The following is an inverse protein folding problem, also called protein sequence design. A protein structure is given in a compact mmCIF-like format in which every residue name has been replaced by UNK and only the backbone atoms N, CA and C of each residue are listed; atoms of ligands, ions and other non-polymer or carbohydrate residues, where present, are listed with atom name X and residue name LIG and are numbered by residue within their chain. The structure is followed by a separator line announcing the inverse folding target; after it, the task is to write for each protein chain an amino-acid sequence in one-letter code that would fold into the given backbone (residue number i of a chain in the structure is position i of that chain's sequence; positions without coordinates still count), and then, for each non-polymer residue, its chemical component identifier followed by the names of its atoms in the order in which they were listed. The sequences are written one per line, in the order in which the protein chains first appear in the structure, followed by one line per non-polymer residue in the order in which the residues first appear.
data_IF_297988430857
#
_entry.id   IF_297988430857
#
_cell.length_a   1.000
_cell.length_b   1.000
_cell.length_c   1.000
_cell.angle_alpha   90.00
_cell.angle_beta   90.00
_cell.angle_gamma   90.00
#
_symmetry.space_group_name_H-M   'P 1'
#
loop_
_entity.id
_entity.type
_entity.pdbx_description
1 polymer ?
#
# COMPACT_ATOMS: atom_id res chain seq x y z
N UNK A 1 28.55 6.20 -10.80
CA UNK A 1 27.42 6.51 -9.86
C UNK A 1 27.04 6.68 -8.66
N UNK A 2 27.30 7.88 -8.52
CA UNK A 2 27.23 8.06 -6.63
C UNK A 2 26.31 7.70 -5.91
N UNK A 3 25.92 7.29 -5.01
CA UNK A 3 25.36 7.05 -4.24
C UNK A 3 25.30 8.15 -3.18
N UNK A 4 24.02 8.82 -3.10
CA UNK A 4 23.63 9.80 -2.00
C UNK A 4 23.63 9.26 -0.49
N UNK A 5 25.05 9.15 -0.15
CA UNK A 5 24.54 9.14 1.36
C UNK A 5 24.04 9.92 1.84
N UNK A 6 22.48 9.58 2.38
CA UNK A 6 22.14 10.82 3.63
C UNK A 6 23.24 11.09 4.77
N UNK A 7 23.73 11.66 4.96
CA UNK A 7 24.32 12.13 6.44
C UNK A 7 22.46 11.81 7.10
N UNK A 8 22.32 11.86 8.03
CA UNK A 8 21.01 11.79 9.63
C UNK A 8 20.81 13.27 9.49
N UNK A 9 22.12 13.97 9.62
CA UNK A 9 22.69 15.28 10.23
C UNK A 9 22.17 16.12 9.16
N UNK A 10 22.02 15.72 7.56
CA UNK A 10 21.64 16.69 6.81
C UNK A 10 19.65 16.84 6.38
N UNK A 11 19.09 16.63 6.74
CA UNK A 11 17.66 16.02 6.99
C UNK A 11 17.11 17.35 7.29
N UNK A 12 16.40 18.28 6.77
CA UNK A 12 15.41 19.64 7.10
C UNK A 12 14.50 19.48 8.66
N UNK A 13 14.83 19.94 9.39
CA UNK A 13 13.76 19.57 10.69
C UNK A 13 12.32 19.55 10.18
N UNK A 14 12.21 18.65 10.56
CA UNK A 14 10.39 18.35 10.55
C UNK A 14 9.40 19.26 11.06
N UNK A 15 8.77 19.56 9.89
CA UNK A 15 7.39 21.07 9.84
C UNK A 15 6.91 20.86 11.53
N UNK A 16 6.37 19.43 11.43
CA UNK A 16 5.52 19.32 12.60
C UNK A 16 5.78 19.56 13.94
N UNK A 17 7.07 18.59 13.47
CA UNK A 17 7.81 18.47 15.08
C UNK A 17 8.11 20.29 15.33
N UNK A 18 8.53 20.86 14.46
CA UNK A 18 9.04 22.44 14.37
C UNK A 18 7.95 23.08 15.34
N UNK A 19 6.59 23.45 14.32
CA UNK A 19 5.73 23.73 14.60
C UNK A 19 4.41 23.14 16.07
N UNK A 20 4.59 22.15 16.18
CA UNK A 20 3.47 21.79 17.10
C UNK A 20 4.29 20.70 18.43
N UNK A 21 5.33 20.71 17.79
CA UNK A 21 6.14 19.78 19.24
C UNK A 21 5.81 18.28 19.31
N UNK A 22 4.92 17.71 17.84
CA UNK A 22 4.77 16.58 17.74
C UNK A 22 6.15 15.87 17.64
N UNK A 23 6.68 14.37 18.69
CA UNK A 23 8.22 13.72 18.83
C UNK A 23 7.35 12.54 18.17
N UNK A 24 8.65 12.17 16.98
CA UNK A 24 8.61 10.78 16.65
C UNK A 24 9.82 10.21 17.26
N UNK A 25 9.62 8.45 18.22
CA UNK A 25 10.72 8.65 18.99
C UNK A 25 11.28 7.33 18.23
N UNK A 26 12.54 6.75 18.13
CA UNK A 26 13.32 5.04 18.13
C UNK A 26 13.01 4.41 19.29
N UNK A 27 12.83 3.46 19.62
CA UNK A 27 13.28 2.72 20.56
C UNK A 27 14.38 1.68 20.22
N UNK A 28 15.34 2.04 19.59
CA UNK A 28 16.60 1.62 19.15
C UNK A 28 16.34 0.96 18.15
N UNK A 29 17.04 0.21 17.45
CA UNK A 29 17.32 0.10 16.16
C UNK A 29 16.58 -1.32 15.84
N UNK A 30 15.79 -0.99 14.75
CA UNK A 30 15.08 -2.37 14.43
C UNK A 30 16.04 -3.53 13.78
N UNK A 31 15.01 -4.21 12.78
CA UNK A 31 15.76 -5.19 11.90
C UNK A 31 16.22 -4.23 10.94
N UNK A 32 17.76 -4.65 10.45
CA UNK A 32 18.41 -4.33 9.05
C UNK A 32 18.98 -2.23 9.69
N UNK A 33 19.16 -2.08 10.65
CA UNK A 33 19.36 -1.27 11.63
C UNK A 33 18.25 -0.09 11.11
N UNK A 34 17.05 -0.19 10.99
CA UNK A 34 16.34 0.89 10.85
C UNK A 34 15.87 1.90 11.75
N UNK A 35 15.73 3.20 11.70
CA UNK A 35 14.76 4.10 12.35
C UNK A 35 13.62 4.59 12.27
N UNK A 36 12.60 4.28 12.77
CA UNK A 36 11.16 5.33 12.88
C UNK A 36 11.33 6.15 11.75
N UNK A 37 12.32 7.13 11.93
CA UNK A 37 12.56 8.14 10.98
C UNK A 37 13.20 8.02 9.17
N UNK A 38 13.35 6.94 9.59
CA UNK A 38 13.99 6.19 7.95
C UNK A 38 12.60 5.65 7.35
N UNK A 39 11.25 5.25 7.64
CA UNK A 39 10.33 4.34 7.45
C UNK A 39 9.25 5.67 7.06
N UNK A 40 8.93 6.69 8.25
CA UNK A 40 8.23 7.30 8.07
C UNK A 40 8.49 8.90 8.14
N UNK A 41 7.49 9.59 8.01
CA UNK A 41 7.61 11.29 8.12
C UNK A 41 6.31 11.58 8.65
N UNK A 42 6.17 13.12 9.58
CA UNK A 42 5.00 13.51 10.05
C UNK A 42 3.82 14.36 9.44
N UNK A 43 2.99 14.22 8.85
CA UNK A 43 2.04 14.68 8.33
C UNK A 43 0.94 15.00 8.68
N UNK A 44 -0.18 16.28 8.45
CA UNK A 44 -1.36 15.76 9.47
C UNK A 44 -2.56 15.27 8.67
N UNK A 45 -3.51 15.58 9.76
CA UNK A 45 -5.11 15.38 8.80
C UNK A 45 -6.02 16.37 9.53
N UNK A 46 -7.32 16.34 9.09
CA UNK A 46 -8.04 17.22 9.54
C UNK A 46 -9.19 16.27 10.22
N UNK A 47 -9.06 15.87 11.14
CA UNK A 47 -9.76 14.95 11.86
C UNK A 47 -9.35 15.00 13.19
N UNK A 48 -10.96 15.08 14.14
CA UNK A 48 -11.24 15.51 15.35
C UNK A 48 -10.99 14.00 16.17
N UNK A 49 -10.69 13.11 16.23
CA UNK A 49 -9.58 12.21 16.61
C UNK A 49 -8.23 11.74 16.99
N UNK A 50 -8.15 11.97 15.40
CA UNK A 50 -6.35 11.63 15.16
C UNK A 50 -6.29 12.81 14.30
N UNK A 51 -5.29 14.10 14.91
CA UNK A 51 -4.91 14.89 13.85
C UNK A 51 -3.58 14.55 12.77
N UNK A 52 -2.39 13.79 13.73
CA UNK A 52 -1.36 13.32 13.16
C UNK A 52 -1.36 12.17 12.09
N UNK A 53 -0.65 12.21 11.17
CA UNK A 53 -0.16 10.95 9.91
C UNK A 53 1.22 10.70 9.84
N UNK A 54 1.13 9.60 10.24
CA UNK A 54 2.56 8.50 9.50
C UNK A 54 2.76 8.68 8.11
N UNK A 55 3.42 9.09 7.24
CA UNK A 55 3.97 9.09 6.12
C UNK A 55 4.53 8.54 5.85
N UNK A 56 4.69 7.09 5.30
CA UNK A 56 5.71 6.45 4.82
C UNK A 56 6.27 6.78 3.45
N UNK A 57 8.09 6.69 4.00
CA UNK A 57 8.70 7.33 2.98
C UNK A 57 9.41 5.81 1.64
N UNK A 58 8.56 4.78 2.10
CA UNK A 58 9.48 3.91 1.73
C UNK A 58 7.85 3.07 1.27
N UNK A 59 6.93 3.37 0.84
CA UNK A 59 5.93 2.43 0.58
C UNK A 59 4.89 3.00 -0.91
N UNK A 60 5.30 4.19 -1.55
CA UNK A 60 4.92 4.83 -2.32
C UNK A 60 3.15 5.29 -1.97
N UNK A 61 2.63 5.42 -1.22
CA UNK A 61 1.15 5.42 -0.67
C UNK A 61 1.09 7.30 -0.74
N UNK A 62 1.80 8.02 -0.09
CA UNK A 62 1.32 9.12 -0.36
C UNK A 62 2.43 10.26 -0.60
N UNK A 63 3.70 9.70 -1.10
CA UNK A 63 4.97 10.14 -1.85
C UNK A 63 5.38 9.33 -2.82
N UNK A 64 5.39 9.62 -3.85
CA UNK A 64 6.33 8.98 -4.81
C UNK A 64 7.23 8.41 -4.61
N UNK A 65 7.59 6.83 -4.58
CA UNK A 65 8.71 6.58 -3.80
C UNK A 65 9.26 5.55 -5.31
N UNK A 66 11.23 5.54 -5.65
CA UNK A 66 11.41 5.16 -6.18
C UNK A 66 10.92 3.73 -6.33
N UNK A 67 10.56 3.00 -7.17
CA UNK A 67 10.40 1.10 -6.99
C UNK A 67 11.68 0.37 -6.74
N UNK A 68 12.49 0.54 -7.01
CA UNK A 68 13.55 -0.29 -5.83
C UNK A 68 13.66 0.23 -4.10
N UNK A 69 13.74 1.29 -3.85
CA UNK A 69 13.29 1.72 -2.68
C UNK A 69 11.68 0.84 -1.79
N UNK A 70 10.58 0.95 -2.54
CA UNK A 70 9.48 0.08 -2.12
C UNK A 70 9.83 -1.23 -1.85
N UNK A 71 10.59 -1.93 -2.98
CA UNK A 71 11.03 -3.18 -3.19
C UNK A 71 11.84 -3.69 -1.51
N UNK A 72 12.46 -3.00 -1.68
CA UNK A 72 14.00 -2.93 -0.90
C UNK A 72 13.49 -3.01 0.48
N UNK A 73 12.93 -2.30 1.10
CA UNK A 73 11.89 -2.49 2.49
C UNK A 73 10.91 -3.39 2.94
N UNK A 74 10.20 -3.72 1.65
CA UNK A 74 9.39 -5.05 1.41
C UNK A 74 10.50 -6.21 1.67
N UNK A 75 11.49 -6.45 1.03
CA UNK A 75 12.95 -7.24 1.16
C UNK A 75 13.21 -7.22 2.45
N UNK A 76 13.74 -6.18 3.17
CA UNK A 76 13.82 -6.56 4.61
C UNK A 76 13.10 -6.75 5.63
N UNK A 77 11.79 -6.86 5.05
CA UNK A 77 10.40 -6.62 6.32
C UNK A 77 10.28 -8.47 6.44
N UNK A 78 10.72 -9.39 4.74
CA UNK A 78 10.65 -10.59 4.47
C UNK A 78 11.24 -11.02 5.03
N UNK A 79 13.24 -10.78 4.94
CA UNK A 79 14.24 -11.26 5.59
C UNK A 79 14.08 -11.53 6.90
N UNK A 80 13.59 -10.31 7.99
CA UNK A 80 13.15 -9.37 9.38
C UNK A 80 11.66 -11.55 9.65
N UNK A 81 11.14 -11.65 9.03
CA UNK A 81 10.12 -12.80 9.24
C UNK A 81 11.35 -13.89 9.05
N UNK A 82 11.87 -14.34 8.10
CA UNK A 82 12.70 -15.07 7.91
C UNK A 82 13.78 -15.67 8.97
N UNK A 83 14.04 -14.66 9.68
CA UNK A 83 14.53 -14.55 10.54
C UNK A 83 14.03 -15.37 11.88
N UNK A 84 13.05 -14.78 11.96
CA UNK A 84 12.18 -14.63 13.23
C UNK A 84 11.23 -16.38 13.16
N UNK A 85 11.07 -16.88 12.54
CA UNK A 85 10.31 -18.31 11.78
C UNK A 85 10.58 -19.12 11.33
N UNK A 86 11.99 -18.94 10.78
CA UNK A 86 13.12 -19.76 10.13
C UNK A 86 12.14 -20.19 8.61
N UNK A 87 13.44 -20.04 7.43
CA UNK A 87 13.50 -20.35 6.19
C UNK A 87 12.14 -21.45 5.65
N UNK A 88 12.02 -22.44 6.09
CA UNK A 88 11.08 -23.73 5.85
C UNK A 88 9.73 -22.80 6.03
N UNK A 89 9.23 -22.97 7.54
CA UNK A 89 8.07 -22.21 7.86
C UNK A 89 7.60 -20.82 7.30
N UNK A 90 8.51 -20.08 6.63
CA UNK A 90 8.14 -18.75 5.89
C UNK A 90 7.76 -19.10 4.60
N UNK A 91 8.50 -19.78 3.98
CA UNK A 91 8.26 -20.44 2.54
C UNK A 91 6.79 -21.05 2.59
N UNK A 92 6.12 -22.25 3.96
CA UNK A 92 5.26 -22.78 3.92
C UNK A 92 3.92 -22.19 4.48
N UNK A 93 3.97 -20.81 4.77
CA UNK A 93 3.40 -20.30 5.34
C UNK A 93 2.19 -19.31 3.95
N UNK A 94 1.65 -18.57 4.38
CA UNK A 94 0.00 -17.68 3.83
C UNK A 94 0.70 -16.69 4.47
N UNK A 95 0.47 -15.23 3.41
CA UNK A 95 0.49 -14.15 3.72
C UNK A 95 -0.48 -13.57 3.78
N UNK A 96 -0.88 -12.73 4.53
CA UNK A 96 -2.49 -11.67 4.23
C UNK A 96 -2.37 -10.42 4.27
N UNK A 97 -2.32 -9.48 3.06
CA UNK A 97 -1.95 -8.18 3.75
C UNK A 97 -3.40 -7.09 3.55
N UNK A 98 -3.59 -6.57 4.47
CA UNK A 98 -4.50 -5.70 5.31
C UNK A 98 -4.59 -4.50 3.66
N UNK A 99 -6.09 -4.32 3.55
CA UNK A 99 -6.36 -3.13 2.89
C UNK A 99 -6.75 -2.12 3.66
N UNK A 100 -6.15 -0.84 2.73
CA UNK A 100 -6.19 -0.18 1.92
C UNK A 100 -4.35 -0.57 1.62
N UNK A 101 -3.76 0.01 2.56
CA UNK A 101 -2.43 0.54 2.07
C UNK A 101 -0.65 -0.58 1.94
N UNK A 102 -1.57 -1.67 2.89
CA UNK A 102 -0.74 -3.15 3.05
C UNK A 102 -0.54 -4.05 1.93
N UNK A 103 -1.49 -3.93 0.43
CA UNK A 103 -1.54 -4.93 -0.31
C UNK A 103 -0.41 -5.09 -1.23
N UNK A 104 0.42 -3.51 -1.31
CA UNK A 104 1.49 -3.71 -2.20
C UNK A 104 2.71 -4.40 -1.25
N UNK A 105 3.03 -4.05 0.00
CA UNK A 105 3.88 -4.49 0.98
C UNK A 105 4.09 -6.30 1.23
N UNK A 106 2.71 -6.42 1.68
CA UNK A 106 2.21 -7.43 1.60
C UNK A 106 2.50 -8.92 0.39
N UNK A 107 2.51 -8.50 -0.80
CA UNK A 107 2.57 -9.37 -1.86
C UNK A 107 4.01 -9.25 -1.98
N UNK A 108 4.70 -8.14 -1.84
CA UNK A 108 6.33 -7.99 -1.88
C UNK A 108 7.28 -8.65 -0.99
N UNK A 109 6.44 -8.94 -0.06
CA UNK A 109 6.72 -9.66 1.20
C UNK A 109 6.43 -11.35 1.20
N UNK A 110 5.54 -11.59 0.80
CA UNK A 110 5.46 -12.79 0.16
C UNK A 110 5.99 -13.22 -0.95
N UNK A 111 6.82 -12.93 -1.84
CA UNK A 111 7.65 -12.89 -2.84
C UNK A 111 8.59 -13.26 -2.47
N UNK A 112 9.13 -12.19 -1.65
CA UNK A 112 10.64 -12.42 -1.03
C UNK A 112 10.85 -13.86 0.19
N UNK A 113 9.43 -14.22 0.71
CA UNK A 113 9.75 -15.36 1.15
C UNK A 113 9.55 -16.83 0.51
N UNK A 114 9.19 -16.19 -0.25
CA UNK A 114 8.45 -17.22 -1.22
C UNK A 114 7.21 -18.15 -0.49
N UNK A 115 6.41 -17.19 -0.14
CA UNK A 115 4.83 -17.82 0.51
C UNK A 115 4.29 -18.70 0.00
N UNK A 116 3.23 -19.08 0.15
CA UNK A 116 2.90 -20.74 -0.42
C UNK A 116 1.65 -19.77 -1.28
N UNK A 117 1.25 -19.25 -0.42
CA UNK A 117 -0.12 -18.35 -0.94
C UNK A 117 0.17 -16.79 -0.25
N UNK A 118 -0.33 -15.97 -1.04
CA UNK A 118 -0.71 -14.63 -0.45
C UNK A 118 -2.53 -14.33 -1.11
N UNK A 119 -2.89 -13.42 0.14
CA UNK A 119 -4.37 -13.34 -0.17
C UNK A 119 -4.19 -11.28 0.65
N UNK A 120 -5.30 -10.77 0.07
CA UNK A 120 -5.57 -9.25 0.46
C UNK A 120 -7.04 -8.91 0.96
N UNK A 121 -7.22 -8.67 1.88
CA UNK A 121 -8.32 -7.71 2.14
C UNK A 121 -8.41 -6.84 1.36
N UNK A 122 -10.42 -6.50 0.98
CA UNK A 122 -10.63 -6.07 0.11
C UNK A 122 -11.61 -4.68 0.51
N UNK A 123 -11.27 -3.42 0.29
CA UNK A 123 -12.66 -2.46 0.66
C UNK A 123 -13.80 -2.54 -0.32
N UNK A 124 -13.67 -3.00 -1.92
CA UNK A 124 -14.38 -3.03 -3.19
C UNK A 124 -15.18 -4.12 -3.30
N UNK A 125 -16.62 -3.80 -2.89
CA UNK A 125 -17.66 -4.85 -3.50
C UNK A 125 -18.03 -5.50 -4.77
N UNK A 126 -16.76 -6.04 -5.77
CA UNK A 126 -17.71 -7.00 -6.38
C UNK A 126 -18.64 -7.01 -7.02
N UNK A 127 -19.43 -6.81 -8.43
CA UNK A 127 -20.49 -7.50 -8.44
C UNK A 127 -20.23 -9.07 -8.92
N UNK A 128 -21.27 -10.10 -8.47
CA UNK A 128 -20.97 -11.15 -8.75
C UNK A 128 -19.95 -12.22 -8.38
N UNK A 129 -19.21 -11.70 -7.50
CA UNK A 129 -17.83 -12.07 -6.56
C UNK A 129 -18.30 -12.69 -5.19
N UNK A 130 -18.30 -13.49 -4.74
CA UNK A 130 -18.75 -14.03 -3.32
C UNK A 130 -17.39 -13.71 -2.16
N UNK A 131 -18.19 -13.20 -1.29
CA UNK A 131 -17.37 -12.88 -0.14
C UNK A 131 -17.49 -13.79 0.56
N UNK A 132 -16.63 -14.49 1.33
CA UNK A 132 -15.92 -15.68 1.54
C UNK A 132 -15.59 -14.84 3.88
N UNK A 133 -15.76 -13.81 4.18
CA UNK A 133 -15.91 -13.33 5.15
C UNK A 133 -15.29 -12.35 5.71
N UNK A 134 -16.03 -11.68 6.56
CA UNK A 134 -15.48 -10.00 6.86
C UNK A 134 -14.86 -10.04 8.29
N UNK A 135 -14.62 -8.79 8.07
CA UNK A 135 -13.49 -7.89 9.70
C UNK A 135 -13.81 -6.51 9.29
N UNK A 136 -14.30 -5.80 10.38
CA UNK A 136 -14.05 -4.53 11.20
C UNK A 136 -12.90 -4.01 11.67
N UNK A 137 -12.57 -2.75 11.16
CA UNK A 137 -11.32 -1.94 11.25
C UNK A 137 -12.19 -1.34 12.07
N UNK A 138 -11.37 -1.04 13.50
CA UNK A 138 -11.96 -0.38 15.15
C UNK A 138 -11.99 1.57 14.94
N UNK A 139 -11.11 1.67 14.09
CA UNK A 139 -10.60 3.22 13.83
C UNK A 139 -11.17 3.99 13.10
N UNK A 140 -11.10 3.43 11.66
CA UNK A 140 -11.71 3.78 10.75
C UNK A 140 -13.04 4.15 10.07
N UNK A 141 -13.67 5.02 8.57
CA UNK A 141 -14.55 5.35 8.55
C UNK A 141 -15.03 4.30 7.59
N UNK A 142 -13.98 3.56 7.02
CA UNK A 142 -14.73 2.47 6.14
C UNK A 142 -13.96 1.44 7.01
N UNK A 143 -14.35 0.91 7.41
CA UNK A 143 -14.54 0.17 8.76
C UNK A 143 -14.45 -1.65 8.18
N UNK A 144 -14.96 -2.03 7.10
CA UNK A 144 -15.59 -3.38 6.78
C UNK A 144 -14.57 -4.31 5.90
N UNK A 145 -13.41 -4.90 5.88
CA UNK A 145 -12.83 -5.20 4.85
C UNK A 145 -13.07 -6.96 4.60
N UNK A 146 -13.39 -6.61 3.27
CA UNK A 146 -13.90 -8.18 2.50
C UNK A 146 -12.63 -9.15 1.87
N UNK A 147 -13.00 -10.50 2.19
CA UNK A 147 -12.31 -11.69 1.59
C UNK A 147 -13.32 -12.19 0.51
N UNK A 148 -11.94 -11.90 -0.72
CA UNK A 148 -13.36 -12.25 -2.16
C UNK A 148 -12.01 -13.44 -3.10
N UNK A 149 -11.52 -14.87 -2.07
CA UNK A 149 -10.68 -15.38 -2.63
C UNK A 149 -11.36 -16.03 -3.86
N UNK A 150 -10.58 -16.49 -4.82
CA UNK A 150 -11.73 -17.04 -5.86
C UNK A 150 -11.55 -18.63 -5.50
N UNK A 151 -10.98 -19.70 -4.23
CA UNK A 151 -11.26 -20.84 -3.59
C UNK A 151 -11.37 -20.22 -2.19
N UNK A 152 -13.02 -20.55 -2.11
CA UNK A 152 -13.09 -20.07 -0.57
C UNK A 152 -12.18 -20.75 0.73
N UNK A 153 -11.52 -21.64 -0.01
CA UNK A 153 -10.83 -22.36 1.33
C UNK A 153 -8.78 -21.66 1.35
N UNK A 154 -8.62 -20.61 -0.03
CA UNK A 154 -7.49 -20.40 -0.05
C UNK A 154 -7.07 -20.11 1.62
N UNK A 155 -7.82 -19.80 2.33
CA UNK A 155 -6.98 -19.24 3.50
C UNK A 155 -6.42 -20.52 4.65
N UNK A 156 -7.78 -21.97 3.97
CA UNK A 156 -7.41 -22.74 4.86
C UNK A 156 -6.45 -23.91 5.21
N UNK A 157 -5.47 -23.94 6.73
CA UNK A 157 -3.91 -24.55 7.13
C UNK A 157 -4.66 -25.44 6.24
N UNK A 158 -2.99 -25.79 5.47
CA UNK A 158 -3.31 -27.41 5.19
C UNK A 158 -2.39 -28.00 6.53
N UNK A 159 -1.75 -27.68 7.27
CA UNK A 159 -0.91 -28.52 8.49
C UNK A 159 -1.39 -27.49 9.51
N UNK A 160 -1.72 -28.39 10.75
CA UNK A 160 -2.02 -27.43 11.91
C UNK A 160 -0.91 -26.73 12.21
N UNK A 161 0.19 -26.72 12.23
CA UNK A 161 1.53 -25.93 12.05
C UNK A 161 1.67 -24.44 10.97
N UNK A 162 1.17 -24.67 10.26
CA UNK A 162 1.15 -23.80 9.22
C UNK A 162 0.67 -22.14 9.42
N UNK A 163 1.89 -21.16 9.36
CA UNK A 163 1.96 -19.74 9.98
C UNK A 163 0.97 -19.25 8.87
N UNK A 164 -0.27 -18.05 9.42
CA UNK A 164 -0.69 -16.80 9.01
C UNK A 164 0.54 -15.79 9.07
N UNK A 165 0.86 -15.03 8.28
CA UNK A 165 1.38 -13.50 8.45
C UNK A 165 0.66 -12.72 7.71
N UNK A 166 0.20 -11.81 8.74
CA UNK A 166 -0.69 -10.89 8.61
C UNK A 166 0.03 -9.63 8.65
N UNK A 167 0.39 -8.44 7.72
CA UNK A 167 1.19 -7.35 6.85
C UNK A 167 0.64 -6.12 6.80
N UNK A 168 0.91 -5.13 7.75
CA UNK A 168 0.26 -3.88 7.54
C UNK A 168 1.45 -3.07 7.48
N UNK A 169 1.04 -1.39 7.35
CA UNK A 169 2.21 -0.76 6.98
C UNK A 169 2.67 0.17 8.41
N UNK A 170 1.58 0.30 9.53
CA UNK A 170 1.94 0.55 10.60
C UNK A 170 1.41 0.11 11.54
N UNK A 171 1.59 -0.85 12.83
CA UNK A 171 1.15 -0.55 13.81
C UNK A 171 0.93 0.44 15.11
N UNK A 172 -0.45 0.75 15.22
CA UNK A 172 -0.82 1.75 16.22
C UNK A 172 -0.96 1.20 17.61
N UNK A 173 -1.97 0.21 17.66
CA UNK A 173 -2.40 -0.46 18.99
C UNK A 173 -2.97 -1.54 18.60
N UNK A 174 -2.27 -2.51 17.44
CA UNK A 174 -2.71 -3.95 17.38
C UNK A 174 -4.15 -4.29 17.39
N UNK A 175 -4.53 -3.81 17.44
CA UNK A 175 -6.42 -4.12 17.20
C UNK A 175 -6.95 -4.78 16.18
N UNK A 176 -6.73 -3.92 15.09
CA UNK A 176 -6.69 -4.04 13.75
C UNK A 176 -6.52 -5.77 13.30
N UNK A 177 -5.27 -5.91 13.78
CA UNK A 177 -4.50 -7.34 13.58
C UNK A 177 -5.16 -8.54 14.20
N UNK A 178 -5.50 -8.21 15.66
CA UNK A 178 -6.27 -9.16 16.54
C UNK A 178 -7.60 -9.12 15.81
N UNK A 179 -8.59 -8.51 15.89
CA UNK A 179 -9.85 -8.34 15.52
C UNK A 179 -9.82 -9.75 14.33
N UNK A 180 -9.08 -9.38 13.28
CA UNK A 180 -8.60 -10.01 12.20
C UNK A 180 -8.27 -11.79 12.39
N UNK A 181 -7.27 -11.80 13.11
CA UNK A 181 -7.13 -13.07 14.08
C UNK A 181 -8.30 -13.71 14.48
N UNK A 182 -9.19 -13.11 15.60
CA UNK A 182 -10.36 -13.66 16.14
C UNK A 182 -10.96 -14.29 14.97
N UNK A 183 -11.48 -13.37 14.21
CA UNK A 183 -12.05 -13.48 13.03
C UNK A 183 -11.86 -14.93 12.10
N UNK A 184 -10.48 -15.11 11.80
CA UNK A 184 -10.10 -16.26 11.24
C UNK A 184 -9.76 -17.33 12.42
N UNK A 185 -9.70 -16.96 13.27
CA UNK A 185 -9.65 -18.60 13.97
C UNK A 185 -10.96 -19.09 14.68
N UNK A 186 -11.99 -18.06 14.80
CA UNK A 186 -13.60 -18.60 14.66
C UNK A 186 -13.72 -19.47 13.39
N UNK A 187 -13.41 -19.18 12.56
CA UNK A 187 -13.77 -19.98 11.26
C UNK A 187 -12.69 -21.06 10.45
N UNK A 188 -11.84 -20.68 10.77
CA UNK A 188 -10.43 -21.45 10.34
C UNK A 188 -9.14 -21.86 11.26
N UNK A 189 -9.84 -22.83 12.11
CA UNK A 189 -8.34 -23.13 13.32
C UNK A 189 -6.97 -22.70 13.32
N UNK A 190 -6.43 -22.33 13.58
CA UNK A 190 -4.48 -22.04 13.04
C UNK A 190 -4.14 -21.43 14.74
N UNK A 191 -3.15 -21.99 14.76
CA UNK A 191 -2.28 -21.90 15.88
C UNK A 191 -1.17 -20.78 16.02
N UNK A 192 -0.89 -20.58 15.05
CA UNK A 192 0.28 -19.52 15.04
C UNK A 192 0.12 -18.17 13.38
N UNK A 193 0.58 -17.13 13.85
CA UNK A 193 0.59 -15.78 13.47
C UNK A 193 1.52 -14.97 13.66
N UNK A 194 2.49 -14.34 12.69
CA UNK A 194 3.32 -13.09 12.40
C UNK A 194 2.53 -11.92 11.82
N UNK A 195 2.52 -11.06 12.74
CA UNK A 195 2.33 -9.85 12.78
C UNK A 195 3.49 -8.55 12.10
N UNK A 196 3.17 -8.21 10.89
CA UNK A 196 4.82 -7.83 10.25
C UNK A 196 4.53 -6.37 9.68
N UNK A 197 4.96 -5.40 10.16
CA UNK A 197 5.00 -3.62 9.87
C UNK A 197 5.99 -3.25 9.44
N UNK A 198 6.15 -2.06 8.70
CA UNK A 198 7.07 -1.18 8.34
C UNK A 198 7.57 -0.75 9.81
N UNK A 199 6.47 -0.48 10.16
CA UNK A 199 6.91 0.48 11.89
C UNK A 199 6.16 -0.31 13.04
N UNK A 200 6.21 -0.49 14.37
CA UNK A 200 5.61 -0.89 15.40
C UNK A 200 5.78 0.27 16.62
N UNK A 201 4.18 0.86 16.48
CA UNK A 201 4.21 2.37 17.44
C UNK A 201 3.50 1.94 18.59
N UNK A 202 3.52 0.41 19.33
CA UNK A 202 2.86 0.24 20.25
C UNK A 202 3.41 0.36 21.47
N UNK A 203 2.58 0.97 22.42
CA UNK A 203 3.18 1.34 24.01
C UNK A 203 3.29 0.01 24.51
N UNK A 204 4.43 0.06 26.04
CA UNK A 204 4.06 -1.38 26.19
C UNK A 204 2.96 -1.54 26.83
N UNK A 205 1.82 -1.04 27.25
CA UNK A 205 0.72 -1.57 27.73
C UNK A 205 -0.66 -2.27 26.50
N UNK A 206 -0.05 -1.69 25.70
CA UNK A 206 -0.81 -2.06 24.01
C UNK A 206 -0.19 -3.21 23.83
N UNK A 207 1.02 -3.50 24.17
CA UNK A 207 1.95 -4.71 23.44
C UNK A 207 1.31 -6.34 24.82
N UNK A 208 1.28 -5.78 26.01
CA UNK A 208 1.07 -6.21 27.06
C UNK A 208 -1.01 -6.88 26.98
N UNK A 209 -1.91 -5.96 25.96
CA UNK A 209 -3.04 -6.07 25.95
C UNK A 209 -3.17 -7.06 24.51
N UNK A 210 -2.06 -6.80 23.83
CA UNK A 210 -2.25 -7.89 22.18
C UNK A 210 -1.81 -9.10 22.88
N UNK A 211 -0.72 -9.34 23.62
CA UNK A 211 -0.12 -10.32 24.28
C UNK A 211 -1.24 -11.52 24.86
N UNK A 212 -2.13 -10.96 25.96
CA UNK A 212 -3.13 -11.14 26.39
C UNK A 212 -4.58 -11.84 25.55
N UNK A 213 -4.73 -10.99 24.57
CA UNK A 213 -5.65 -11.86 24.03
C UNK A 213 -5.06 -12.15 22.96
N UNK A 214 -4.44 -12.41 22.26
CA UNK A 214 -3.53 -13.73 22.24
C UNK A 214 -3.47 -15.25 22.66
N UNK A 215 -3.30 -15.02 24.15
CA UNK A 215 -3.30 -16.52 25.19
C UNK A 215 -4.82 -16.75 25.55
N UNK A 216 -5.59 -15.76 25.17
CA UNK A 216 -7.10 -15.99 25.90
C UNK A 216 -7.71 -16.52 24.20
N UNK A 217 -7.52 -16.15 23.15
CA UNK A 217 -7.91 -17.19 22.21
C UNK A 217 -6.77 -18.73 21.98
N UNK A 218 -5.92 -18.59 22.65
CA UNK A 218 -5.31 -19.90 22.41
C UNK A 218 -4.25 -20.15 21.59
N UNK A 219 -3.65 -18.92 20.70
CA UNK A 219 -3.06 -18.67 19.99
C UNK A 219 -1.53 -18.15 20.33
N UNK A 220 -0.80 -18.59 19.09
CA UNK A 220 0.43 -18.08 19.29
C UNK A 220 0.92 -16.64 18.57
N UNK A 221 1.17 -15.77 18.62
CA UNK A 221 1.51 -14.35 18.09
C UNK A 221 2.82 -13.31 18.00
N UNK A 222 3.16 -13.49 17.04
CA UNK A 222 4.60 -13.10 17.28
C UNK A 222 4.88 -11.45 16.29
N UNK A 223 5.40 -10.44 16.33
CA UNK A 223 5.26 -9.00 16.12
C UNK A 223 6.83 -8.91 15.10
N UNK A 224 6.52 -8.66 13.93
CA UNK A 224 8.18 -8.09 13.30
C UNK A 224 7.69 -6.68 12.81
N UNK A 225 9.02 -6.06 13.13
CA UNK A 225 8.82 -4.50 12.07
C UNK A 225 10.11 -4.35 11.69
N UNK A 226 10.11 -3.41 10.62
CA UNK A 226 11.51 -3.04 10.80
C UNK A 226 11.92 -1.98 11.48
N UNK A 227 11.29 -1.03 12.04
CA UNK A 227 11.65 -0.06 13.45
C UNK A 227 10.34 0.08 14.33
N UNK A 228 10.85 0.01 15.59
CA UNK A 228 10.28 0.38 16.87
C UNK A 228 9.85 1.59 17.39
N UNK A 229 8.67 2.30 17.97
CA UNK A 229 8.86 3.56 18.29
C UNK A 229 7.80 4.25 18.64
N UNK A 230 7.84 5.02 19.56
CA UNK A 230 6.24 6.11 19.64
C UNK A 230 6.36 7.30 18.93
N UNK A 231 5.39 7.73 18.91
CA UNK A 231 4.68 9.53 18.82
C UNK A 231 4.17 10.41 20.06
N UNK A 232 5.07 11.07 20.61
CA UNK A 232 4.64 12.15 21.74
C UNK A 232 3.41 12.86 21.03
N UNK A 233 2.28 13.16 21.26
CA UNK A 233 1.63 14.62 21.09
C UNK A 233 1.09 15.35 21.87
N UNK A 234 1.22 16.79 21.76
CA UNK A 234 1.29 17.70 22.87
C UNK A 234 -0.54 17.45 23.00
N UNK A 235 -1.01 18.23 23.92
CA UNK A 235 -2.68 18.12 24.38
C UNK A 235 -3.36 19.43 23.56
N UNK A 236 -2.56 20.03 22.99
CA UNK A 236 -3.50 21.19 21.96
C UNK A 236 -2.80 20.90 20.79
N UNK A 237 -2.75 19.71 20.12
CA UNK A 237 -2.46 18.85 18.29
C UNK A 237 -3.35 19.30 18.18
N UNK A 238 -5.02 18.81 18.68
CA UNK A 238 -6.22 18.20 17.75
C UNK A 238 -6.49 19.77 17.36
N UNK A 239 -6.66 20.98 18.35
CA UNK A 239 -7.04 22.14 18.11
C UNK A 239 -6.82 22.81 17.16
N UNK A 240 -5.08 22.82 17.34
CA UNK A 240 -4.16 23.57 16.60
C UNK A 240 -4.52 23.17 14.89
N UNK A 241 -4.24 21.75 15.29
CA UNK A 241 -4.25 21.18 13.36
C UNK A 241 -5.83 21.34 12.84
N UNK A 242 -6.88 21.64 14.00
CA UNK A 242 -8.34 21.54 13.02
C UNK A 242 -8.56 23.64 13.01
N UNK A 243 -7.92 24.29 13.48
CA UNK A 243 -7.51 25.72 12.66
C UNK A 243 -6.35 26.13 11.61
N UNK A 244 -5.83 24.93 11.35
CA UNK A 244 -4.71 25.70 10.48
C UNK A 244 -5.43 25.23 9.21
N UNK A 245 -5.36 26.13 7.90
CA UNK A 245 -6.07 25.95 6.84
C UNK A 245 -4.69 25.35 5.91
N UNK A 246 -5.53 24.54 5.65
CA UNK A 246 -4.81 23.32 4.33
C UNK A 246 -4.48 24.29 2.94
N UNK A 247 -3.64 24.20 2.66
CA UNK A 247 -3.41 24.72 0.66
C UNK A 247 -4.24 24.12 -0.02
N UNK A 248 -4.38 24.75 -1.32
CA UNK A 248 -5.49 24.46 -2.26
C UNK A 248 -5.34 23.36 -2.80
N UNK A 249 -6.28 22.59 -2.88
CA UNK A 249 -6.13 20.89 -3.63
C UNK A 249 -6.65 21.36 -4.96
N UNK A 250 -5.85 20.79 -6.12
CA UNK A 250 -6.05 20.62 -7.45
C UNK A 250 -5.87 21.87 -8.34
N UNK A 251 -4.72 21.97 -8.88
CA UNK A 251 -3.42 22.96 -8.89
C UNK A 251 -4.25 22.68 -10.71
N UNK A 252 -4.63 24.14 -11.31
CA UNK A 252 -4.66 24.59 -12.78
C UNK A 252 -3.84 25.21 -13.37
N UNK A 253 -3.48 24.76 -14.26
CA UNK A 253 -2.49 25.56 -15.67
C UNK A 253 -3.77 25.92 -16.32
N UNK A 254 -2.93 26.86 -17.09
CA UNK A 254 -3.49 27.51 -18.71
C UNK A 254 -3.93 26.21 -19.46
N UNK A 255 -2.70 25.44 -19.91
CA UNK A 255 -2.50 24.24 -20.64
C UNK A 255 -2.98 23.24 -20.21
N UNK A 256 -4.25 22.39 -20.41
CA UNK A 256 -4.79 21.05 -20.64
C UNK A 256 -3.40 20.28 -20.91
N UNK A 257 -3.00 19.31 -20.41
CA UNK A 257 -2.35 17.90 -21.14
C UNK A 257 -3.46 16.60 -21.91
N UNK A 258 -3.13 16.16 -22.49
CA UNK A 258 -3.64 14.59 -23.13
C UNK A 258 -3.72 13.48 -22.17
N UNK A 259 -4.52 12.62 -22.63
CA UNK A 259 -4.76 10.97 -22.27
C UNK A 259 -4.03 10.61 -23.61
N UNK A 260 -3.52 9.05 -23.23
CA UNK A 260 -3.42 8.02 -23.83
C UNK A 260 -4.01 6.94 -23.22
N UNK A 261 -4.93 6.23 -23.86
CA UNK A 261 -5.22 5.15 -23.50
C UNK A 261 -4.72 3.56 -23.86
N UNK A 262 -4.75 3.01 -22.99
CA UNK A 262 -4.21 1.36 -22.90
C UNK A 262 -4.74 0.41 -22.92
N UNK A 263 -5.36 -0.45 -23.53
CA UNK A 263 -5.80 -2.18 -22.87
C UNK A 263 -4.72 -2.99 -22.88
N UNK A 264 -4.59 -3.30 -21.94
CA UNK A 264 -3.14 -4.19 -21.61
C UNK A 264 -3.47 -5.27 -21.91
N UNK A 265 -2.43 -6.21 -22.73
CA UNK A 265 -3.07 -7.45 -22.77
C UNK A 265 -2.50 -8.44 -21.71
N UNK A 266 -3.17 -9.45 -20.87
CA UNK A 266 -2.85 -9.80 -20.04
C UNK A 266 -3.45 -10.74 -20.03
N UNK A 267 -2.64 -12.32 -19.23
CA UNK A 267 -2.56 -13.35 -19.99
C UNK A 267 -4.05 -13.98 -19.19
N UNK A 268 -4.75 -14.74 -19.76
CA UNK A 268 -6.16 -15.50 -19.06
C UNK A 268 -5.75 -16.61 -17.86
N UNK A 269 -6.00 -16.24 -16.82
CA UNK A 269 -5.79 -17.07 -15.41
C UNK A 269 -4.67 -16.71 -14.66
N UNK A 270 -3.89 -15.53 -15.14
CA UNK A 270 -3.26 -14.99 -14.72
C UNK A 270 -3.51 -13.71 -13.59
N UNK A 271 -3.93 -13.46 -12.33
CA UNK A 271 -4.08 -12.97 -11.89
C UNK A 271 -3.38 -11.37 -11.55
N UNK A 272 -4.71 -10.53 -11.33
CA UNK A 272 -4.57 -9.02 -11.35
C UNK A 272 -3.55 -8.49 -9.72
N UNK A 273 -3.78 -9.21 -8.99
CA UNK A 273 -2.80 -8.83 -7.57
C UNK A 273 -3.61 -10.10 -6.51
N UNK A 274 -3.55 -9.84 -5.24
CA UNK A 274 -3.79 -10.84 -4.44
C UNK A 274 -5.40 -10.56 -3.87
N UNK A 275 -6.24 -9.65 -4.47
CA UNK A 275 -7.60 -9.83 -4.11
C UNK A 275 -8.56 -11.04 -4.30
N UNK A 276 -7.94 -11.75 -5.22
CA UNK A 276 -8.49 -13.20 -5.39
C UNK A 276 -7.61 -14.52 -5.17
N UNK A 277 -6.72 -13.93 -4.11
CA UNK A 277 -5.75 -15.10 -3.88
C UNK A 277 -4.70 -15.32 -5.49
N UNK A 278 -3.41 -15.23 -5.00
CA UNK A 278 -1.95 -15.42 -4.91
C UNK A 278 -1.41 -16.36 -5.03
N UNK A 279 -0.96 -17.68 -5.53
CA UNK A 279 -0.43 -18.98 -5.27
C UNK A 279 0.85 -18.50 -5.85
N UNK A 280 1.83 -19.08 -4.81
CA UNK A 280 3.42 -19.30 -5.72
C UNK A 280 3.70 -19.51 -7.14
N UNK A 281 2.91 -20.50 -7.87
CA UNK A 281 2.95 -20.79 -8.94
C UNK A 281 2.56 -19.67 -9.85
N UNK A 282 1.47 -18.41 -9.84
CA UNK A 282 0.71 -17.71 -10.49
C UNK A 282 2.32 -16.32 -10.20
N UNK A 283 3.75 -16.56 -10.03
CA UNK A 283 4.76 -15.66 -9.96
C UNK A 283 5.14 -15.68 -11.35
N UNK A 284 5.46 -16.85 -11.89
CA UNK A 284 6.18 -16.22 -13.64
C UNK A 284 5.29 -16.09 -14.37
N UNK A 285 4.49 -16.30 -14.35
CA UNK A 285 2.82 -15.84 -15.96
C UNK A 285 2.91 -14.53 -15.00
N UNK A 286 2.75 -13.78 -14.15
CA UNK A 286 2.19 -12.62 -13.53
C UNK A 286 3.75 -11.54 -13.82
N UNK A 287 4.81 -12.17 -13.21
CA UNK A 287 5.96 -11.30 -13.71
C UNK A 287 6.22 -11.39 -15.35
N UNK A 288 6.21 -12.23 -16.13
CA UNK A 288 6.31 -12.08 -17.41
C UNK A 288 5.06 -11.44 -18.28
N UNK A 289 3.72 -11.15 -17.54
CA UNK A 289 2.56 -10.07 -17.95
C UNK A 289 3.17 -8.51 -17.12
N UNK A 290 3.72 -8.10 -16.49
CA UNK A 290 4.14 -7.08 -16.21
C UNK A 290 5.31 -6.54 -16.54
N UNK A 291 6.07 -7.46 -17.21
CA UNK A 291 7.34 -7.07 -17.37
C UNK A 291 6.37 -6.73 -19.35
N UNK A 292 6.00 -7.22 -20.08
CA UNK A 292 4.87 -7.39 -21.23
C UNK A 292 4.55 -5.86 -21.08
N UNK A 293 3.52 -5.26 -20.27
CA UNK A 293 3.07 -4.24 -19.65
C UNK A 293 3.78 -3.12 -19.84
N UNK A 294 4.91 -3.05 -19.07
CA UNK A 294 6.09 -1.91 -18.85
C UNK A 294 6.54 -1.75 -20.50
N UNK A 295 6.73 -3.11 -21.31
CA UNK A 295 7.81 -2.79 -22.11
C UNK A 295 6.52 -2.15 -23.67
N UNK A 296 4.87 -2.34 -23.45
CA UNK A 296 3.81 -1.85 -24.11
C UNK A 296 3.51 -0.59 -23.22
N UNK A 297 3.72 0.29 -22.45
CA UNK A 297 3.52 1.26 -21.79
C UNK A 297 4.74 2.52 -22.28
N UNK A 298 5.89 1.92 -22.13
CA UNK A 298 7.53 2.43 -22.63
C UNK A 298 7.19 3.15 -24.00
N UNK A 299 6.81 2.59 -24.80
CA UNK A 299 6.33 3.17 -26.34
C UNK A 299 5.58 4.03 -26.02
N UNK A 300 4.81 4.49 -25.24
CA UNK A 300 4.00 6.02 -25.46
C UNK A 300 4.60 6.65 -24.17
N UNK A 301 5.84 6.92 -23.65
CA UNK A 301 6.47 7.77 -23.17
C UNK A 301 7.80 8.18 -23.76
N UNK A 302 7.95 9.89 -23.23
CA UNK A 302 9.03 10.32 -23.28
C UNK A 302 9.76 10.07 -22.76
N UNK A 303 11.11 9.39 -22.79
CA UNK A 303 12.43 8.98 -22.18
C UNK A 303 12.90 9.74 -21.76
N UNK A 304 12.64 11.79 -21.96
CA UNK A 304 13.57 13.08 -21.09
C UNK A 304 12.93 13.22 -20.11
N UNK A 305 11.72 12.62 -20.03
CA UNK A 305 10.68 12.93 -18.75
C UNK A 305 10.75 12.15 -17.64
N UNK A 306 10.55 12.41 -16.49
CA UNK A 306 10.26 11.56 -15.29
C UNK A 306 8.88 10.97 -15.15
N UNK A 307 8.74 9.53 -14.49
CA UNK A 307 7.59 9.29 -14.81
C UNK A 307 7.16 8.65 -13.29
N UNK A 308 5.71 8.82 -12.93
CA UNK A 308 5.06 8.52 -12.02
C UNK A 308 4.00 7.52 -12.20
N UNK A 309 4.17 6.27 -11.64
CA UNK A 309 3.08 5.03 -11.92
C UNK A 309 2.14 5.23 -10.88
N UNK A 310 1.28 4.94 -11.08
CA UNK A 310 -0.19 5.86 -10.12
C UNK A 310 -1.02 4.53 -10.17
N UNK A 311 -1.22 3.26 -9.23
CA UNK A 311 -2.05 2.42 -8.92
C UNK A 311 -3.18 2.95 -8.32
N UNK A 312 -4.19 2.16 -8.51
CA UNK A 312 -5.53 2.97 -8.10
C UNK A 312 -6.14 1.76 -6.15
N UNK A 313 -5.85 2.99 -5.22
CA UNK A 313 -6.31 2.29 -3.84
C UNK A 313 -5.66 0.45 -3.61
N UNK A 314 -6.03 0.03 -3.61
CA UNK A 314 -5.45 -1.47 -3.32
C UNK A 314 -5.10 -2.39 -4.30
N UNK A 315 -4.74 -1.83 -5.84
CA UNK A 315 -4.05 -2.28 -7.04
C UNK A 315 -3.36 -1.68 -6.53
N UNK A 316 -2.20 -2.41 -6.09
CA UNK A 316 -0.45 -1.81 -5.78
C UNK A 316 0.36 -2.68 -6.40
N UNK A 317 0.53 -3.60 -6.11
CA UNK A 317 1.71 -4.64 -6.61
C UNK A 317 1.65 -4.21 -8.50
N UNK A 318 0.99 -4.74 -9.21
CA UNK A 318 0.85 -5.01 -10.80
C UNK A 318 1.48 -3.06 -10.80
N UNK A 319 0.70 -2.65 -10.27
CA UNK A 319 1.59 -1.37 -10.75
C UNK A 319 2.64 -0.71 -10.30
N UNK A 320 3.38 -1.24 -9.13
CA UNK A 320 5.07 -1.52 -8.66
C UNK A 320 5.42 -2.15 -9.39
N UNK A 321 5.38 -3.70 -9.92
CA UNK A 321 5.93 -4.34 -10.75
C UNK A 321 6.17 -3.60 -11.85
N UNK A 322 5.49 -2.65 -12.72
CA UNK A 322 5.51 -1.89 -14.00
C UNK A 322 6.26 -1.00 -14.05
N UNK A 323 6.21 -0.13 -12.99
CA UNK A 323 7.22 0.88 -12.37
C UNK A 323 8.41 0.11 -11.86
N UNK A 324 9.34 -0.88 -11.84
CA UNK A 324 10.06 -1.30 -11.78
C UNK A 324 10.77 -1.69 -13.34
N UNK A 325 9.65 -2.10 -14.14
CA UNK A 325 9.97 -2.52 -15.36
C UNK A 325 10.17 -1.13 -15.89
N UNK A 326 9.76 0.03 -16.14
CA UNK A 326 9.84 1.18 -16.35
C UNK A 326 11.45 2.08 -15.70
N UNK A 327 11.54 1.78 -14.52
CA UNK A 327 13.09 2.00 -14.43
C UNK A 327 13.94 0.89 -14.98
N UNK A 328 14.06 -0.03 -14.82
CA UNK A 328 14.59 -0.94 -15.31
C UNK A 328 15.29 -0.88 -17.25
N UNK A 329 13.87 -0.13 -17.78
CA UNK A 329 14.32 0.39 -19.39
C UNK A 329 14.87 2.10 -19.12
N UNK A 330 15.56 2.51 -18.00
CA UNK A 330 16.19 3.71 -17.81
C UNK A 330 15.27 5.14 -17.88
N UNK A 331 14.04 4.65 -17.49
CA UNK A 331 13.24 5.82 -16.95
C UNK A 331 13.39 6.22 -15.05
N UNK A 332 13.51 7.31 -15.18
CA UNK A 332 13.34 8.38 -13.86
C UNK A 332 12.18 8.23 -13.30
N UNK A 333 11.55 6.76 -12.15
CA UNK A 333 10.39 6.37 -12.21
C UNK A 333 10.20 6.66 -10.36
N UNK A 334 8.97 7.29 -10.30
CA UNK A 334 8.97 7.21 -8.91
C UNK A 334 7.45 6.44 -9.27
N UNK A 335 6.98 5.58 -8.15
CA UNK A 335 5.64 5.12 -7.79
C UNK A 335 4.96 5.16 -6.86
N UNK A 336 3.63 5.61 -6.33
CA UNK A 336 2.38 5.94 -5.52
C UNK A 336 1.12 5.08 -6.06
N UNK A 337 0.59 5.07 -5.16
CA UNK A 337 -1.13 4.89 -5.01
C UNK A 337 -2.10 5.72 -4.68
N UNK A 338 -3.72 5.85 -5.60
CA UNK A 338 -4.60 6.55 -4.60
C UNK A 338 -4.92 5.95 -3.35
N UNK A 339 -5.59 7.11 -2.55
CA UNK A 339 -5.83 7.01 -0.91
C UNK A 339 -6.93 7.35 -0.76
N UNK A 340 -7.55 6.97 0.38
CA UNK A 340 -9.21 7.28 0.80
C UNK A 340 -8.72 8.15 2.02
N UNK A 341 -7.24 8.40 2.35
CA UNK A 341 -7.04 9.13 3.06
C UNK A 341 -6.75 10.69 3.20
N UNK A 342 -7.78 11.61 3.82
CA UNK A 342 -7.72 13.05 3.30
C UNK A 342 -6.26 13.57 4.22
N UNK A 343 -5.51 13.99 4.13
CA UNK A 343 -4.06 14.66 4.63
C UNK A 343 -4.74 15.99 4.40
N UNK A 344 -3.50 17.19 5.33
CA UNK A 344 -3.82 18.46 4.69
C UNK A 344 -2.48 18.49 3.75
N UNK A 345 -2.61 19.15 3.08
CA UNK A 345 -1.14 20.03 1.84
C UNK A 345 -0.86 21.03 2.43
N UNK A 346 0.68 21.04 2.68
CA UNK A 346 1.37 22.80 2.64
C UNK A 346 2.78 22.81 2.03
N UNK A 347 2.54 23.71 1.53
CA UNK A 347 3.62 24.25 0.09
C UNK A 347 4.64 24.41 1.38
N UNK A 348 5.59 23.82 2.55
CA UNK A 348 6.41 24.67 3.31
C UNK A 348 7.33 23.86 3.95
N UNK A 349 8.95 23.97 3.56
CA UNK A 349 9.90 23.63 3.78
C UNK A 349 9.81 22.46 4.97
N UNK A 350 10.18 21.26 4.75
CA UNK A 350 9.87 20.18 5.78
C UNK A 350 8.82 19.57 6.35
N UNK A 351 7.89 20.06 4.98
CA UNK A 351 6.13 19.30 5.63
C UNK A 351 6.39 18.28 4.13
N UNK A 352 5.85 16.77 4.19
CA UNK A 352 5.87 15.70 3.70
C UNK A 352 4.94 15.73 2.19
N UNK A 353 3.97 16.84 2.51
CA UNK A 353 2.52 16.67 1.37
C UNK A 353 2.45 18.11 0.96
N UNK A 354 2.98 18.32 0.01
CA UNK A 354 3.12 19.64 -0.59
C UNK A 354 2.52 20.42 -1.20
N UNK A 355 1.50 19.30 -2.15
CA UNK A 355 0.60 19.08 -3.22
C UNK A 355 0.02 17.96 -2.99
N UNK A 356 -1.51 18.38 -3.29
CA UNK A 356 -2.50 17.02 -3.47
C UNK A 356 -3.51 17.38 -4.83
N UNK A 357 -4.32 16.59 -4.83
CA UNK A 357 -5.74 16.42 -5.79
C UNK A 357 -6.37 15.58 -4.93
N UNK A 358 -7.54 15.90 -5.27
CA UNK A 358 -8.99 15.17 -4.34
C UNK A 358 -9.74 15.04 -5.87
N UNK A 359 -10.36 14.29 -5.95
CA UNK A 359 -11.40 13.34 -6.86
C UNK A 359 -12.22 12.45 -6.86
N UNK A 360 -13.12 12.56 -7.53
CA UNK A 360 -14.43 11.68 -7.00
C UNK A 360 -13.90 10.02 -7.80
N UNK A 361 -14.42 9.14 -6.57
CA UNK A 361 -14.32 7.58 -7.06
C UNK A 361 -15.09 7.46 -8.08
N UNK A 362 -13.99 6.42 -8.78
CA UNK A 362 -13.81 5.82 -10.18
C UNK A 362 -14.91 4.97 -9.91
N UNK A 363 -15.37 4.22 -8.76
CA UNK A 363 -16.13 3.89 -8.22
C UNK A 363 -17.38 4.03 -8.03
N UNK A 364 -18.95 3.74 -8.66
CA UNK A 364 -19.98 4.31 -8.04
C UNK A 364 -20.14 4.54 -6.56
N UNK A 365 -19.48 5.13 -5.78
CA UNK A 365 -19.76 5.96 -4.53
C UNK A 365 -19.24 7.33 -4.26
N UNK A 366 -20.14 8.33 -4.87
CA UNK A 366 -19.37 9.82 -5.37
C UNK A 366 -19.68 10.89 -4.12
N UNK A 367 -20.11 10.05 -3.09
CA UNK A 367 -20.01 10.47 -1.44
C UNK A 367 -18.45 10.76 -0.92
N UNK A 368 -18.11 9.71 -1.06
CA UNK A 368 -16.27 9.04 -0.54
C UNK A 368 -15.30 9.98 -1.94
N UNK A 369 -14.73 10.66 -1.47
CA UNK A 369 -13.72 11.43 -2.34
C UNK A 369 -12.65 10.56 -1.82
N UNK A 370 -11.55 10.63 -3.28
CA UNK A 370 -10.12 10.13 -3.40
C UNK A 370 -9.14 11.15 -3.18
N UNK A 371 -7.83 10.77 -3.43
CA UNK A 371 -6.97 11.83 -2.91
C UNK A 371 -5.42 11.21 -3.55
N UNK A 372 -4.44 11.72 -4.65
CA UNK A 372 -3.22 11.68 -4.55
C UNK A 372 -2.55 12.96 -4.22
N UNK A 373 -1.03 12.89 -3.28
CA UNK A 373 -0.38 13.60 -3.11
C UNK A 373 1.11 13.21 -3.79
N UNK A 374 1.21 14.79 -4.16
CA UNK A 374 2.98 15.00 -4.36
C UNK A 374 3.51 14.12 -6.25
N UNK A 375 2.33 14.19 -6.80
CA UNK A 375 2.86 13.58 -8.35
C UNK A 375 3.86 14.32 -9.13
N UNK A 376 3.65 15.59 -8.36
CA UNK A 376 5.39 16.29 -9.09
C UNK A 376 5.80 16.86 -7.54
N UNK A 377 6.99 16.66 -7.90
CA UNK A 377 8.16 17.11 -6.28
C UNK A 377 9.62 17.86 -7.27
N UNK A 378 10.08 18.27 -6.52
CA UNK A 378 11.68 18.71 -6.76
C UNK A 378 12.82 17.47 -7.40
N UNK A 379 12.21 16.21 -7.06
CA UNK A 379 12.66 15.13 -7.21
C UNK A 379 12.25 14.17 -8.80
N UNK A 380 10.86 14.91 -8.99
CA UNK A 380 10.34 14.21 -10.14
C UNK A 380 9.61 15.48 -10.53
N UNK A 381 10.38 16.25 -11.16
CA UNK A 381 9.86 17.86 -11.69
C UNK A 381 8.69 17.70 -13.02
N UNK A 382 7.70 18.02 -13.18
CA UNK A 382 7.06 17.74 -14.63
C UNK A 382 6.70 16.50 -15.24
N UNK A 383 6.04 15.62 -14.45
CA UNK A 383 6.17 13.96 -14.70
C UNK A 383 4.99 13.54 -15.67
N UNK A 384 5.32 12.87 -16.75
CA UNK A 384 4.35 12.14 -17.31
C UNK A 384 3.68 10.66 -16.19
N UNK A 385 2.52 11.24 -16.22
CA UNK A 385 1.33 9.91 -15.24
C UNK A 385 0.97 8.69 -15.46
N UNK A 386 1.47 7.62 -15.87
CA UNK A 386 0.73 6.37 -15.97
C UNK A 386 -0.34 5.93 -14.75
N UNK A 387 -1.49 5.91 -14.76
CA UNK A 387 -2.66 5.54 -14.22
C UNK A 387 -2.89 4.07 -14.43
N UNK A 388 -2.65 3.30 -13.42
CA UNK A 388 -2.56 1.56 -13.98
C UNK A 388 -3.72 1.38 -12.96
N UNK A 389 -5.15 0.95 -13.50
CA UNK A 389 -6.34 0.74 -13.22
C UNK A 389 -6.97 -0.38 -13.55
N UNK A 390 -7.45 -1.37 -12.63
CA UNK A 390 -8.40 -2.67 -13.35
C UNK A 390 -9.49 -2.25 -13.90
N UNK A 391 -10.33 -3.01 -14.80
CA UNK A 391 -11.46 -2.82 -15.53
C UNK A 391 -12.62 -2.62 -14.61
N UNK A 392 -13.13 -3.22 -13.42
CA UNK A 392 -14.21 -2.33 -12.35
C UNK A 392 -13.94 -0.51 -12.36
N UNK A 393 -12.51 -0.19 -12.37
CA UNK A 393 -12.33 1.43 -12.54
C UNK A 393 -12.57 2.28 -13.58
N UNK A 394 -12.91 0.93 -14.56
CA UNK A 394 -13.00 1.97 -15.87
C UNK A 394 -14.05 2.53 -15.97
N UNK A 395 -14.63 3.65 -15.63
CA UNK A 395 -16.15 3.89 -15.25
C UNK A 395 -16.04 5.09 -16.26
N UNK A 396 -17.33 6.13 -16.29
CA UNK A 396 -16.97 7.44 -16.52
C UNK A 396 -16.95 8.69 -15.92
N UNK A 397 -17.03 8.13 -14.62
CA UNK A 397 -16.51 8.90 -13.25
C UNK A 397 -15.03 9.00 -13.01
N UNK A 398 -14.12 8.37 -13.77
CA UNK A 398 -12.60 8.58 -13.93
C UNK A 398 -12.61 9.45 -15.12
N UNK A 399 -13.22 9.73 -15.87
CA UNK A 399 -13.13 10.77 -16.76
C UNK A 399 -13.70 11.99 -17.11
N UNK A 400 -14.65 12.12 -16.07
CA UNK A 400 -15.92 12.80 -15.99
C UNK A 400 -15.35 14.18 -15.06
N UNK A 401 -15.70 15.51 -15.31
CA UNK A 401 -15.22 16.61 -14.24
C UNK A 401 -15.28 16.54 -12.89
N UNK A 402 -13.59 16.65 -12.28
CA UNK A 402 -13.01 16.65 -11.24
C UNK A 402 -13.05 14.90 -10.90
N UNK A 403 -13.14 14.29 -12.13
CA UNK A 403 -12.47 12.66 -12.22
C UNK A 403 -10.89 12.54 -11.77
N UNK A 404 -10.08 11.21 -12.00
CA UNK A 404 -8.96 11.88 -11.67
C UNK A 404 -8.43 12.22 -12.97
N UNK A 405 -8.43 11.41 -14.28
CA UNK A 405 -7.72 11.73 -15.33
C UNK A 405 -8.29 13.24 -15.32
N UNK A 406 -9.02 13.92 -15.06
CA UNK A 406 -9.30 15.33 -15.15
C UNK A 406 -8.70 16.28 -14.27
N UNK A 407 -8.23 15.92 -13.14
CA UNK A 407 -7.43 16.67 -12.38
C UNK A 407 -5.96 17.02 -12.72
N UNK A 408 -5.71 15.62 -13.06
CA UNK A 408 -4.43 15.37 -13.51
C UNK A 408 -4.07 16.17 -14.65
N UNK A 409 -4.86 16.18 -15.78
CA UNK A 409 -4.37 16.51 -16.90
C UNK A 409 -4.52 18.29 -16.97
N UNK A 410 -5.79 18.75 -16.01
CA UNK A 410 -6.16 20.30 -15.72
C UNK A 410 -5.12 20.46 -14.93
N UNK A 411 -4.13 20.27 -14.09
CA UNK A 411 -2.89 20.12 -13.88
C UNK A 411 -1.43 20.40 -14.21
N UNK A 412 -1.69 19.85 -15.82
CA UNK A 412 -0.65 20.11 -17.14
C UNK A 412 -0.02 18.51 -16.88
N UNK A 413 -0.53 17.68 -16.31
CA UNK A 413 0.10 16.39 -16.29
C UNK A 413 -0.33 15.52 -17.65
N UNK A 414 0.56 14.58 -18.69
CA UNK A 414 0.62 14.32 -19.54
C UNK A 414 -0.36 12.60 -18.65
N UNK A 415 -1.34 12.61 -19.21
CA UNK A 415 -1.55 11.00 -18.63
C UNK A 415 -1.52 9.58 -19.58
N UNK A 416 -0.73 8.29 -19.14
CA UNK A 416 -1.46 7.24 -20.01
C UNK A 416 -2.09 6.47 -19.18
N UNK A 417 -3.32 6.17 -19.16
CA UNK A 417 -4.42 5.41 -18.61
C UNK A 417 -3.56 4.08 -19.15
N UNK A 418 -3.32 3.03 -18.54
CA UNK A 418 -3.59 1.77 -18.55
C UNK A 418 -3.96 1.00 -17.64
N UNK A 419 -5.54 -0.11 -18.77
CA UNK A 419 -6.06 -0.91 -18.27
C UNK A 419 -5.88 -2.18 -18.22
N UNK A 420 -5.89 -2.84 -16.66
CA UNK A 420 -5.95 -4.35 -16.97
C UNK A 420 -7.08 -4.94 -17.02
N UNK A 421 -7.42 -5.90 -17.54
CA UNK A 421 -8.77 -6.99 -17.30
C UNK A 421 -8.30 -7.27 -15.61
N UNK A 422 -9.85 -7.38 -15.32
CA UNK A 422 -10.29 -7.64 -14.26
C UNK A 422 -10.28 -9.62 -14.29
N UNK A 423 -9.47 -10.01 -12.85
CA UNK A 423 -9.04 -11.32 -12.74
C UNK A 423 -10.86 -12.08 -12.71
N UNK A 424 -10.76 -12.88 -13.72
CA UNK A 424 -12.19 -14.03 -13.78
C UNK A 424 -11.85 -14.75 -12.53
N UNK A 425 -12.08 -15.07 -11.61
CA UNK A 425 -12.72 -16.05 -10.69
C UNK A 425 -11.93 -17.26 -11.13
N UNK A 426 -12.98 -17.51 -11.58
CA UNK A 426 -13.54 -19.04 -12.63
C UNK A 426 -12.50 -19.66 -13.38
N UNK A 427 -11.86 -18.80 -14.29
CA UNK A 427 -10.17 -18.94 -15.08
C UNK A 427 -9.63 -19.38 -14.03
N UNK A 428 -9.32 -18.21 -12.98
CA UNK A 428 -7.91 -18.38 -12.44
C UNK A 428 -8.13 -19.55 -11.94
N UNK A 429 -9.64 -20.45 -11.08
CA UNK A 429 -9.09 -21.41 -10.23
C UNK A 429 -8.78 -22.80 -11.78
N UNK A 430 -9.30 -22.22 -13.07
CA UNK A 430 -9.14 -23.67 -13.77
C UNK A 430 -7.98 -23.61 -14.27
N UNK A 431 -7.25 -22.69 -14.29
CA UNK A 431 -6.01 -22.52 -14.55
C UNK A 431 -4.89 -23.38 -13.15
N UNK A 432 -5.29 -23.29 -11.81
CA UNK A 432 -4.52 -23.72 -11.00
C UNK A 432 -4.76 -25.00 -10.77
N UNK A 433 -5.60 -25.30 -11.04
CA UNK A 433 -6.17 -27.11 -11.21
C UNK A 433 -5.53 -27.46 -12.16
N UNK A 434 -5.30 -27.03 -13.30
CA UNK A 434 -4.12 -27.89 -14.51
C UNK A 434 -2.91 -28.01 -13.84
N UNK A 435 -2.42 -27.20 -13.14
CA UNK A 435 -0.81 -27.22 -13.08
C UNK A 435 -1.12 -28.28 -11.52
N UNK A 436 -2.08 -28.63 -10.85
CA UNK A 436 -1.77 -29.27 -9.84
C UNK A 436 -3.24 -30.06 -10.19
N UNK A 437 -2.96 -31.62 -10.75
CA UNK A 437 -4.33 -32.23 -11.33
C UNK A 437 -4.27 -33.52 -10.05
#
# INVERSE_FOLDING_TARGET
MNAVSHDPSDREPDWVTTRFGVEVTSDGTGHAEHEVRDLVVLGLRHNKRRAHLLVSTVLGKHIPTPPHVVRRAADDLGAAIIEQIGADAARDSIVFGFAETATGLGHCVAQRISASRYLHSTRRRLPGVVVSGTFEEGHSHATTHLLQPSDPRFLDATTPDETLILVDDEISTGTTALGAIETIVATRPRARFVVASLVDMRSADQRAICAKAAADLGVEVSYVALAHGSVTLPPTLLDDVWELTSDTLNPVVPERAGVTTLDLDWPKGTPDGGRHGFARSDAGPFRDATEAAAATIAKHLDPQRPVVVVGHEELMYAPLCIAEGLEQRGFVTGYQTTTRSPAQVHNVPGYPLRRGFRFLAPESDPETPRYIYNVSSDALPDPQVVVVIDTPADTPELRSPGGLLDVLTTAGHPVTLAILPATDQTQLRASRQAVNP
#
